data_IF_117617865251
#
_entry.id   IF_117617865251
#
_cell.length_a   1.000
_cell.length_b   1.000
_cell.length_c   1.000
_cell.angle_alpha   90.00
_cell.angle_beta   90.00
_cell.angle_gamma   90.00
#
_symmetry.space_group_name_H-M   'P 1'
#
loop_
_entity.id
_entity.type
_entity.pdbx_description
1 polymer ?
#
# COMPACT_ATOMS: atom_id res chain seq x y z
N UNK A 1 -25.59 -4.19 25.12
CA UNK A 1 -23.82 -4.40 25.13
C UNK A 1 -23.78 -2.88 25.95
N UNK A 2 -22.15 -3.50 26.51
CA UNK A 2 -21.58 -2.29 27.21
C UNK A 2 -21.13 -1.44 26.56
N UNK A 3 -21.18 0.12 27.04
CA UNK A 3 -20.12 0.93 26.07
C UNK A 3 -19.16 1.01 26.04
N UNK A 4 -18.45 0.22 26.78
CA UNK A 4 -16.87 -0.30 26.86
C UNK A 4 -16.85 -1.06 26.05
N UNK A 5 -16.99 -1.71 25.97
CA UNK A 5 -17.19 -3.03 24.82
C UNK A 5 -17.38 -2.55 23.53
N UNK A 6 -18.52 -1.44 23.36
CA UNK A 6 -18.38 -0.73 21.52
C UNK A 6 -17.55 -0.16 21.28
N UNK A 7 -16.65 0.52 22.17
CA UNK A 7 -15.53 1.02 22.21
C UNK A 7 -14.64 0.65 21.57
N UNK A 8 -14.46 -0.46 22.26
CA UNK A 8 -13.63 -1.62 21.73
C UNK A 8 -13.49 -1.87 20.46
N UNK A 9 -14.76 -2.02 20.26
CA UNK A 9 -15.16 -3.07 18.95
C UNK A 9 -14.76 -1.82 17.88
N UNK A 10 -15.40 -0.63 18.21
CA UNK A 10 -15.28 0.34 17.33
C UNK A 10 -13.51 0.83 16.56
N UNK A 11 -12.81 0.77 18.40
CA UNK A 11 -11.13 0.87 17.88
C UNK A 11 -10.55 -0.22 16.97
N UNK A 12 -10.91 -1.50 16.97
CA UNK A 12 -10.72 -2.62 16.56
C UNK A 12 -11.40 -2.67 14.88
N UNK A 13 -12.77 -2.36 14.82
CA UNK A 13 -12.81 -1.92 13.28
C UNK A 13 -12.04 -0.72 12.52
N UNK A 14 -11.80 0.35 13.55
CA UNK A 14 -10.71 1.70 12.77
C UNK A 14 -9.24 1.24 12.28
N UNK A 15 -8.79 -0.16 13.38
CA UNK A 15 -7.89 -0.69 13.06
C UNK A 15 -7.60 -1.39 11.78
N UNK A 16 -8.53 -2.44 11.49
CA UNK A 16 -8.61 -2.99 10.69
C UNK A 16 -8.74 -1.87 9.28
N UNK A 17 -9.76 -0.97 9.39
CA UNK A 17 -10.24 -0.36 8.37
C UNK A 17 -8.71 0.68 8.11
N UNK A 18 -8.01 0.95 8.92
CA UNK A 18 -6.93 2.09 8.44
C UNK A 18 -6.14 1.19 8.16
N UNK A 19 -5.59 -0.13 8.81
CA UNK A 19 -4.34 -0.95 7.72
C UNK A 19 -4.82 -1.19 6.49
N UNK A 20 -6.13 -1.52 6.33
CA UNK A 20 -6.39 -2.07 5.11
C UNK A 20 -6.38 -0.94 4.06
N UNK A 21 -6.81 -0.24 4.34
CA UNK A 21 -6.33 1.47 3.61
C UNK A 21 -5.30 1.69 3.07
N UNK A 22 -4.30 2.12 4.21
CA UNK A 22 -3.15 2.24 3.70
C UNK A 22 -2.66 1.03 3.02
N UNK A 23 -2.77 0.07 3.28
CA UNK A 23 -2.03 -1.25 2.90
C UNK A 23 -2.38 -0.98 1.02
N UNK A 24 -3.60 -0.95 0.94
CA UNK A 24 -3.97 -1.31 -0.45
C UNK A 24 -3.49 -0.02 -1.10
N UNK A 25 -3.11 1.37 -0.31
CA UNK A 25 -3.11 2.39 -1.45
C UNK A 25 -1.21 1.98 -1.65
N UNK A 26 -0.67 1.67 -0.63
CA UNK A 26 0.87 1.51 -0.96
C UNK A 26 0.95 0.37 -2.03
N UNK A 27 0.28 -0.53 -1.94
CA UNK A 27 0.47 -1.97 -3.08
C UNK A 27 0.24 -1.69 -4.04
N UNK A 28 -0.93 -0.87 -4.62
CA UNK A 28 -1.80 -0.97 -5.84
C UNK A 28 -1.00 0.76 -6.49
N UNK A 29 -0.51 1.56 -5.52
CA UNK A 29 0.35 3.13 -6.01
C UNK A 29 1.09 2.67 -7.13
N UNK A 30 0.64 3.39 -8.69
CA UNK A 30 1.50 3.20 -10.08
C UNK A 30 2.87 3.71 -9.52
N UNK A 31 3.77 3.91 -10.13
CA UNK A 31 5.34 4.13 -9.42
C UNK A 31 5.14 5.70 -10.16
N UNK A 32 5.67 6.86 -9.45
CA UNK A 32 5.07 8.45 -10.04
C UNK A 32 6.67 8.35 -10.17
N UNK A 33 6.37 8.92 -12.48
CA UNK A 33 7.32 9.62 -13.09
C UNK A 33 7.41 11.07 -12.73
N UNK A 34 8.84 11.35 -12.63
CA UNK A 34 9.09 12.64 -12.60
C UNK A 34 8.76 13.40 -13.88
N UNK A 35 8.35 12.87 -15.16
CA UNK A 35 8.80 13.32 -16.21
C UNK A 35 7.86 11.53 -17.57
N UNK A 36 7.69 12.45 -18.46
CA UNK A 36 7.24 10.88 -19.51
C UNK A 36 8.70 10.07 -20.38
N UNK A 37 9.56 11.08 -19.64
CA UNK A 37 11.20 10.79 -20.60
C UNK A 37 11.53 10.13 -19.29
N UNK A 38 11.87 10.41 -17.53
CA UNK A 38 12.61 10.21 -17.35
C UNK A 38 12.52 8.27 -16.66
N UNK A 39 13.78 8.08 -16.73
CA UNK A 39 13.99 6.47 -17.17
C UNK A 39 13.90 5.68 -16.23
N UNK A 40 13.44 4.16 -16.15
CA UNK A 40 12.67 3.51 -14.84
C UNK A 40 13.70 2.96 -14.34
N UNK A 41 13.98 3.49 -13.04
CA UNK A 41 15.42 2.62 -12.44
C UNK A 41 15.48 1.14 -12.17
N UNK A 42 14.20 0.61 -12.46
CA UNK A 42 13.94 -0.95 -12.14
C UNK A 42 14.61 -1.66 -13.84
N UNK A 43 14.35 -0.90 -14.37
CA UNK A 43 14.62 -1.26 -15.94
C UNK A 43 16.27 -1.36 -16.02
N UNK A 44 17.00 -2.13 -16.18
CA UNK A 44 18.37 -1.89 -15.98
C UNK A 44 18.96 -1.24 -17.61
N UNK A 45 18.37 -0.97 -18.82
CA UNK A 45 18.57 -0.37 -20.12
C UNK A 45 17.91 1.13 -19.32
N UNK A 46 17.08 1.18 -18.86
CA UNK A 46 17.26 2.77 -18.36
C UNK A 46 17.78 3.47 -17.29
N UNK A 47 18.18 2.60 -16.42
CA UNK A 47 18.96 2.59 -15.43
C UNK A 47 20.89 3.21 -15.91
N UNK A 48 21.22 2.50 -16.90
CA UNK A 48 22.14 3.32 -17.71
C UNK A 48 21.78 4.45 -18.19
N UNK A 49 20.83 4.80 -19.33
CA UNK A 49 20.48 6.44 -19.60
C UNK A 49 21.00 6.91 -18.85
N UNK A 50 19.92 7.12 -17.55
CA UNK A 50 20.43 7.96 -16.50
C UNK A 50 21.78 8.58 -16.01
N UNK A 51 22.31 7.51 -15.99
CA UNK A 51 24.17 7.75 -15.76
C UNK A 51 24.65 8.59 -17.14
N UNK A 52 23.64 7.96 -18.33
CA UNK A 52 24.52 9.03 -19.38
C UNK A 52 24.20 10.10 -19.73
N UNK A 53 22.97 10.67 -19.29
CA UNK A 53 22.64 11.89 -19.12
C UNK A 53 23.13 13.00 -18.21
N UNK A 54 23.87 12.19 -17.23
CA UNK A 54 24.15 12.80 -16.07
C UNK A 54 26.01 13.05 -16.29
N UNK A 55 26.37 13.41 -17.30
CA UNK A 55 27.67 13.55 -18.10
C UNK A 55 27.84 14.15 -19.42
N UNK A 56 28.07 15.22 -19.68
CA UNK A 56 27.85 16.01 -20.88
C UNK A 56 29.47 16.39 -20.53
N UNK A 57 30.33 14.87 -21.35
CA UNK A 57 31.61 15.41 -21.44
C UNK A 57 31.81 15.93 -23.22
N UNK A 58 31.84 16.91 -23.32
CA UNK A 58 31.53 16.99 -24.77
C UNK A 58 32.99 16.85 -25.81
N UNK A 59 34.04 16.46 -25.14
CA UNK A 59 35.12 15.95 -25.45
C UNK A 59 35.91 15.08 -24.95
N UNK A 60 35.20 13.67 -26.23
CA UNK A 60 36.15 12.24 -26.52
C UNK A 60 35.86 11.59 -27.69
N UNK A 61 37.32 11.99 -28.86
CA UNK A 61 37.00 11.71 -30.28
C UNK A 61 37.07 9.78 -30.27
N UNK A 62 36.23 9.07 -29.09
CA UNK A 62 36.35 7.90 -30.17
C UNK A 62 34.91 7.03 -30.00
N UNK A 63 33.97 7.98 -30.35
CA UNK A 63 32.72 7.18 -30.75
C UNK A 63 32.29 7.01 -32.18
N UNK A 64 33.21 6.44 -32.79
CA UNK A 64 32.80 5.92 -33.84
C UNK A 64 32.06 4.81 -34.12
N UNK A 65 30.82 3.70 -34.62
CA UNK A 65 30.22 2.71 -34.24
C UNK A 65 31.12 1.59 -35.31
N UNK A 66 31.94 0.62 -34.05
CA UNK A 66 32.41 -0.50 -35.06
C UNK A 66 31.60 -1.53 -35.41
N UNK A 67 31.48 -2.41 -36.35
CA UNK A 67 30.42 -3.28 -36.80
C UNK A 67 31.78 -4.30 -37.12
N UNK A 68 31.35 -5.48 -36.02
CA UNK A 68 32.40 -6.77 -36.08
C UNK A 68 32.07 -7.29 -34.88
N UNK A 69 31.78 -9.03 -35.87
CA UNK A 69 31.55 -10.20 -34.98
C UNK A 69 32.18 -10.66 -33.82
N UNK A 70 31.78 -11.24 -33.22
CA UNK A 70 31.88 -12.86 -32.97
C UNK A 70 32.10 -13.71 -31.45
N UNK A 71 31.23 -14.37 -30.99
CA UNK A 71 31.35 -15.97 -30.77
C UNK A 71 32.26 -16.07 -29.44
N UNK A 72 31.53 -16.46 -28.07
CA UNK A 72 32.16 -16.92 -27.03
C UNK A 72 31.00 -17.57 -25.51
N UNK A 73 31.20 -18.65 -25.57
CA UNK A 73 30.54 -19.32 -24.16
C UNK A 73 28.78 -19.10 -24.10
N UNK A 74 28.60 -20.74 -24.79
CA UNK A 74 26.95 -20.93 -23.95
C UNK A 74 26.82 -21.58 -22.78
N UNK A 75 26.13 -21.65 -22.12
CA UNK A 75 25.82 -22.91 -21.55
C UNK A 75 24.87 -23.45 -21.42
N UNK A 76 24.61 -24.61 -21.86
CA UNK A 76 23.72 -25.90 -21.25
C UNK A 76 22.35 -25.39 -21.09
N UNK A 77 21.26 -25.34 -21.94
CA UNK A 77 20.18 -26.05 -21.57
C UNK A 77 19.96 -27.18 -20.81
N UNK A 78 18.99 -26.84 -20.17
CA UNK A 78 18.16 -28.73 -18.77
C UNK A 78 16.72 -27.97 -18.89
N UNK A 79 16.25 -29.05 -18.65
CA UNK A 79 14.81 -29.68 -19.46
C UNK A 79 13.69 -28.69 -19.17
N UNK A 80 13.28 -28.48 -20.56
CA UNK A 80 11.96 -28.18 -19.79
C UNK A 80 10.73 -29.28 -19.83
N UNK A 81 10.07 -29.43 -18.78
CA UNK A 81 9.10 -30.44 -18.84
C UNK A 81 9.00 -30.95 -17.02
N UNK A 82 7.62 -30.51 -16.25
CA UNK A 82 6.69 -30.18 -16.20
C UNK A 82 6.25 -29.72 -15.17
N UNK A 83 5.65 -28.47 -15.21
CA UNK A 83 4.30 -28.12 -14.52
C UNK A 83 3.18 -27.60 -15.58
N UNK A 84 2.73 -28.65 -15.96
CA UNK A 84 1.09 -28.21 -16.75
C UNK A 84 0.14 -28.95 -15.30
N UNK A 85 -0.37 -27.90 -14.83
CA UNK A 85 -0.98 -27.96 -13.74
C UNK A 85 -1.43 -26.79 -13.29
N UNK A 86 -2.59 -26.53 -13.74
CA UNK A 86 -3.84 -25.08 -13.66
C UNK A 86 -2.97 -23.76 -14.36
N UNK A 87 -3.37 -24.01 -15.61
CA UNK A 87 -3.91 -22.54 -15.88
C UNK A 87 -5.26 -22.10 -15.53
N UNK A 88 -5.05 -22.21 -14.60
CA UNK A 88 -6.41 -21.21 -13.97
C UNK A 88 -6.14 -19.75 -14.74
N UNK A 89 -7.25 -19.15 -15.53
CA UNK A 89 -6.74 -17.78 -16.36
C UNK A 89 -6.77 -17.12 -15.00
N UNK A 90 -5.52 -16.64 -14.82
CA UNK A 90 -4.95 -15.36 -14.02
C UNK A 90 -6.32 -14.03 -14.14
N UNK A 91 -7.35 -13.95 -14.24
CA UNK A 91 -8.11 -13.08 -14.25
C UNK A 91 -7.34 -12.02 -13.48
N UNK A 92 -6.76 -11.15 -14.32
CA UNK A 92 -6.05 -9.68 -13.82
C UNK A 92 -7.26 -9.19 -12.76
N UNK A 93 -7.09 -9.01 -11.75
CA UNK A 93 -7.86 -8.13 -10.56
C UNK A 93 -8.56 -7.14 -11.40
N UNK A 94 -9.77 -7.12 -11.22
CA UNK A 94 -10.57 -5.73 -11.96
C UNK A 94 -9.59 -4.18 -11.54
N UNK A 95 -8.81 -3.68 -12.29
CA UNK A 95 -8.20 -2.72 -12.18
C UNK A 95 -8.90 -2.19 -10.84
N UNK A 96 -8.19 -2.08 -9.90
CA UNK A 96 -9.00 -0.77 -8.39
C UNK A 96 -9.22 0.32 -9.00
N UNK A 97 -10.51 0.94 -8.71
CA UNK A 97 -10.29 2.50 -9.63
C UNK A 97 -9.58 3.43 -8.08
N UNK A 98 -8.27 3.18 -8.48
CA UNK A 98 -7.54 4.08 -7.47
C UNK A 98 -8.00 5.67 -7.27
N UNK A 99 -8.73 6.49 -8.06
CA UNK A 99 -9.37 7.78 -7.42
C UNK A 99 -10.59 7.49 -7.20
N UNK A 100 -11.53 6.19 -6.94
CA UNK A 100 -12.79 6.47 -6.50
C UNK A 100 -12.14 5.30 -5.13
N UNK A 101 -12.20 4.39 -4.88
CA UNK A 101 -11.89 3.48 -4.04
C UNK A 101 -11.54 4.31 -2.36
N UNK A 102 -9.82 4.53 -2.55
CA UNK A 102 -9.00 5.48 -1.05
C UNK A 102 -10.76 6.85 -0.76
N UNK A 103 -10.76 7.06 -1.54
CA UNK A 103 -11.92 8.63 -1.40
C UNK A 103 -13.17 7.96 -0.32
N UNK A 104 -14.14 6.32 -0.97
CA UNK A 104 -14.84 5.49 -0.07
C UNK A 104 -14.01 5.29 1.01
N UNK A 105 -12.79 4.71 1.31
CA UNK A 105 -12.20 4.16 1.99
C UNK A 105 -11.80 5.36 3.37
N UNK A 106 -11.57 6.50 3.01
CA UNK A 106 -11.34 7.22 3.97
C UNK A 106 -12.54 7.81 4.69
N UNK A 107 -13.72 8.14 3.09
CA UNK A 107 -15.23 8.52 4.38
C UNK A 107 -15.50 7.29 5.44
N UNK A 108 -15.39 6.40 4.76
CA UNK A 108 -15.64 5.23 5.88
C UNK A 108 -14.68 5.46 7.32
N UNK A 109 -13.57 5.59 6.93
CA UNK A 109 -12.71 5.83 8.48
C UNK A 109 -13.26 7.07 9.13
N UNK A 110 -13.94 8.18 8.57
CA UNK A 110 -13.82 9.17 8.59
C UNK A 110 -15.36 9.34 9.90
N UNK A 111 -16.56 8.61 9.08
CA UNK A 111 -16.96 8.06 9.51
C UNK A 111 -17.14 7.47 11.09
N UNK A 112 -16.59 6.09 10.90
CA UNK A 112 -15.72 5.49 12.59
C UNK A 112 -15.27 5.77 13.48
N UNK A 113 -14.44 7.02 12.69
CA UNK A 113 -14.08 7.64 13.85
C UNK A 113 -15.00 9.02 14.72
N UNK A 114 -16.23 9.63 13.99
CA UNK A 114 -17.20 10.14 14.26
C UNK A 114 -18.15 9.27 15.61
N UNK A 115 -18.20 8.12 15.12
CA UNK A 115 -18.82 7.08 15.43
C UNK A 115 -17.84 6.82 17.14
N UNK A 116 -17.06 6.37 17.21
CA UNK A 116 -15.75 6.45 18.59
C UNK A 116 -16.15 7.59 18.69
N UNK A 117 -16.15 8.99 18.35
CA UNK A 117 -16.17 9.94 19.50
C UNK A 117 -17.38 10.19 20.27
N UNK A 118 -18.54 9.77 19.46
CA UNK A 118 -20.36 9.68 19.92
C UNK A 118 -20.17 8.61 20.98
N UNK A 119 -19.47 7.70 20.87
CA UNK A 119 -19.07 6.92 21.89
C UNK A 119 -18.18 7.07 23.08
N UNK A 120 -17.38 7.46 22.96
CA UNK A 120 -16.59 8.61 24.11
C UNK A 120 -17.08 9.18 24.69
N UNK A 121 -18.42 10.39 24.01
CA UNK A 121 -19.38 11.34 24.49
C UNK A 121 -20.16 10.64 25.60
N UNK A 122 -20.77 9.52 25.57
CA UNK A 122 -21.60 8.56 25.78
C UNK A 122 -21.13 7.65 26.96
N UNK A 123 -19.66 7.78 27.64
CA UNK A 123 -19.08 7.42 28.34
C UNK A 123 -20.02 7.95 30.02
N UNK A 124 -20.55 6.94 30.99
CA UNK A 124 -20.88 7.73 32.17
C UNK A 124 -19.53 8.37 33.05
N UNK A 125 -20.10 9.94 33.06
CA UNK A 125 -18.36 11.21 33.55
C UNK A 125 -19.23 10.99 34.69
N UNK A 126 -19.67 10.05 35.83
CA UNK A 126 -19.28 9.84 37.33
C UNK A 126 -18.25 9.92 38.07
N UNK A 127 -18.00 10.76 38.61
CA UNK A 127 -16.66 10.51 39.55
C UNK A 127 -16.98 9.09 40.73
N UNK A 128 -15.68 8.16 40.81
CA UNK A 128 -15.61 7.16 41.37
C UNK A 128 -16.96 7.60 42.49
N UNK A 129 -16.26 8.78 43.38
CA UNK A 129 -16.92 8.70 44.53
C UNK A 129 -18.35 8.93 44.04
N UNK A 130 -19.04 9.59 43.39
CA UNK A 130 -20.42 9.77 43.50
C UNK A 130 -20.99 8.25 42.80
N UNK A 131 -20.22 7.16 42.02
CA UNK A 131 -20.90 5.88 42.11
C UNK A 131 -20.74 5.39 43.08
N UNK A 132 -20.10 5.30 44.03
CA UNK A 132 -19.76 4.41 45.23
C UNK A 132 -21.23 5.06 46.21
N UNK A 133 -21.31 6.18 45.89
CA UNK A 133 -22.28 6.99 46.88
C UNK A 133 -23.94 6.24 46.45
N UNK A 134 -23.87 6.40 45.16
CA UNK A 134 -25.23 5.92 44.51
C UNK A 134 -25.47 4.18 44.60
N UNK A 135 -24.12 3.60 44.44
CA UNK A 135 -24.42 2.24 44.63
C UNK A 135 -24.78 2.07 46.42
N UNK A 136 -24.15 2.66 47.50
CA UNK A 136 -24.26 2.44 48.46
C UNK A 136 -25.95 2.63 48.74
N UNK A 137 -26.43 3.60 48.16
CA UNK A 137 -28.28 4.60 47.88
C UNK A 137 -28.62 3.19 47.50
N UNK A 138 -28.81 2.41 46.39
CA UNK A 138 -29.57 1.17 45.71
C UNK A 138 -29.15 0.15 46.49
N UNK A 139 -28.45 0.09 47.36
CA UNK A 139 -28.20 -1.33 48.17
C UNK A 139 -29.10 -0.96 49.67
N UNK A 140 -29.76 0.12 49.80
CA UNK A 140 -30.59 0.17 50.89
C UNK A 140 -32.20 -0.68 50.62
#
# INVERSE_FOLDING_TARGET
MDIISQLQEQLNEMAMLAVNTFGTLQRDAPPVRLSNNYPDPLNPAAAAAATAAANPNPDDPAAQPQPGAAAGAAPAQAPAQAQAALAQPVQAPPALDLDEHPKAMSHALVLAAKKFDALVAALPLSSEEDQLKRIKELQV
#
